data_IF_194655998596
#
_entry.id   IF_194655998596
#
_cell.length_a   1.000
_cell.length_b   1.000
_cell.length_c   1.000
_cell.angle_alpha   90.00
_cell.angle_beta   90.00
_cell.angle_gamma   90.00
#
_symmetry.space_group_name_H-M   'P 1'
#
loop_
_entity.id
_entity.type
_entity.pdbx_description
1 polymer ?
#
# COMPACT_ATOMS: atom_id res chain seq x y z
N UNK A 1 -22.08 5.81 26.72
CA UNK A 1 -22.07 4.86 26.52
C UNK A 1 -22.81 4.66 24.96
N UNK A 2 -22.37 4.30 23.76
CA UNK A 2 -22.68 4.63 22.76
C UNK A 2 -22.85 3.29 21.87
N UNK A 3 -23.52 3.12 21.50
CA UNK A 3 -24.41 2.01 20.73
C UNK A 3 -23.93 2.43 19.44
N UNK A 4 -22.99 1.49 19.08
CA UNK A 4 -22.67 1.18 16.85
C UNK A 4 -23.75 0.40 16.79
N UNK A 5 -24.72 1.04 15.41
CA UNK A 5 -25.98 0.64 14.86
C UNK A 5 -24.53 -0.28 13.66
N UNK A 6 -24.56 -1.44 13.91
CA UNK A 6 -24.16 -2.52 12.70
C UNK A 6 -25.15 -2.14 12.08
N UNK A 7 -24.99 -1.92 10.50
CA UNK A 7 -25.60 -1.68 9.08
C UNK A 7 -25.96 -3.07 9.25
N UNK A 8 -26.39 -3.88 9.50
CA UNK A 8 -26.68 -4.86 8.58
C UNK A 8 -27.87 -4.59 7.70
N UNK A 9 -27.20 -4.98 6.07
CA UNK A 9 -28.31 -4.81 4.95
C UNK A 9 -28.96 -6.28 4.56
N UNK A 10 -30.00 -6.45 5.46
CA UNK A 10 -30.47 -8.02 5.08
C UNK A 10 -31.34 -7.30 3.68
N UNK A 11 -30.91 -8.48 2.82
CA UNK A 11 -31.53 -8.67 1.92
C UNK A 11 -33.22 -9.75 2.34
N UNK A 12 -34.29 -9.03 1.31
CA UNK A 12 -35.65 -9.30 2.08
C UNK A 12 -35.29 -11.00 1.42
N UNK A 13 -36.72 -11.87 2.14
CA UNK A 13 -36.23 -13.33 1.94
C UNK A 13 -37.13 -13.36 0.95
N UNK A 14 -35.95 -14.95 -0.24
CA UNK A 14 -36.24 -14.95 -1.33
C UNK A 14 -35.68 -14.42 -2.36
N UNK A 15 -35.10 -13.07 -1.86
CA UNK A 15 -34.07 -12.32 -3.46
C UNK A 15 -32.67 -12.57 -2.71
N UNK A 16 -32.10 -12.07 -4.06
CA UNK A 16 -30.21 -12.54 -4.18
C UNK A 16 -30.13 -11.12 -3.39
N UNK A 17 -28.55 -11.71 -2.71
CA UNK A 17 -28.16 -10.69 -1.87
C UNK A 17 -27.51 -9.57 -2.89
N UNK A 18 -27.62 -8.43 -2.71
CA UNK A 18 -26.74 -7.23 -3.12
C UNK A 18 -25.27 -8.13 -3.97
N UNK A 19 -24.39 -8.49 -3.03
CA UNK A 19 -23.25 -9.27 -3.76
C UNK A 19 -23.69 -9.89 -4.69
N UNK A 20 -24.09 -11.17 -4.56
CA UNK A 20 -24.82 -11.88 -6.01
C UNK A 20 -25.69 -11.13 -7.02
N UNK A 21 -26.49 -10.03 -6.80
CA UNK A 21 -26.21 -8.69 -8.09
C UNK A 21 -25.05 -8.55 -8.47
N UNK A 22 -24.22 -8.00 -7.99
CA UNK A 22 -23.10 -7.31 -8.27
C UNK A 22 -22.06 -8.38 -8.94
N UNK A 23 -21.95 -9.59 -8.57
CA UNK A 23 -21.33 -10.49 -9.44
C UNK A 23 -21.79 -10.83 -10.85
N UNK A 24 -23.43 -10.41 -11.09
CA UNK A 24 -24.42 -10.74 -12.32
C UNK A 24 -23.74 -9.82 -13.01
N UNK A 25 -23.77 -8.61 -12.61
CA UNK A 25 -23.58 -6.84 -13.10
C UNK A 25 -22.08 -7.27 -13.71
N UNK A 26 -20.97 -8.03 -13.32
CA UNK A 26 -20.23 -7.75 -13.38
C UNK A 26 -19.25 -8.75 -14.89
N UNK A 27 -20.47 -9.65 -14.99
CA UNK A 27 -20.41 -10.63 -15.63
C UNK A 27 -19.72 -11.75 -14.91
N UNK A 28 -19.36 -12.25 -14.61
CA UNK A 28 -18.77 -13.11 -13.54
C UNK A 28 -19.07 -14.50 -12.97
N UNK A 29 -20.67 -14.19 -13.41
CA UNK A 29 -21.90 -15.52 -12.99
C UNK A 29 -22.87 -15.56 -13.73
N UNK A 30 -23.40 -16.44 -14.56
CA UNK A 30 -24.31 -16.75 -15.47
C UNK A 30 -25.12 -17.42 -14.37
N UNK A 31 -25.91 -17.10 -13.42
CA UNK A 31 -27.31 -17.90 -12.70
C UNK A 31 -28.45 -16.59 -13.08
N UNK A 32 -29.14 -17.52 -14.10
CA UNK A 32 -30.35 -16.42 -14.77
C UNK A 32 -31.73 -16.84 -14.19
N UNK A 33 -31.85 -18.30 -13.26
CA UNK A 33 -32.75 -18.58 -13.16
C UNK A 33 -33.82 -17.75 -12.28
N UNK A 34 -33.53 -17.35 -11.05
CA UNK A 34 -33.88 -16.46 -10.37
C UNK A 34 -34.01 -15.43 -10.90
N UNK A 35 -33.67 -14.64 -11.90
CA UNK A 35 -33.68 -13.70 -12.44
C UNK A 35 -35.38 -13.39 -13.30
N UNK A 36 -35.27 -15.12 -14.15
CA UNK A 36 -36.77 -14.89 -14.23
C UNK A 36 -38.32 -14.91 -13.68
N UNK A 37 -37.86 -15.48 -12.60
CA UNK A 37 -39.03 -15.77 -11.58
C UNK A 37 -39.44 -14.39 -10.87
N UNK A 38 -38.03 -13.36 -10.66
CA UNK A 38 -37.93 -12.56 -9.42
C UNK A 38 -38.12 -11.47 -10.30
N UNK A 39 -39.24 -10.19 -9.93
CA UNK A 39 -38.85 -8.91 -10.96
C UNK A 39 -37.98 -7.87 -10.30
N UNK A 40 -38.32 -7.95 -8.99
CA UNK A 40 -37.76 -6.89 -8.35
C UNK A 40 -35.93 -6.88 -8.39
N UNK A 41 -35.37 -8.42 -8.67
CA UNK A 41 -33.58 -8.29 -8.94
C UNK A 41 -33.55 -8.25 -10.08
N UNK A 42 -34.58 -8.32 -11.47
CA UNK A 42 -34.40 -7.65 -12.43
C UNK A 42 -34.26 -6.17 -12.45
N UNK A 43 -35.53 -5.37 -11.62
CA UNK A 43 -35.59 -4.16 -12.16
C UNK A 43 -34.23 -3.61 -11.26
N UNK A 44 -33.49 -4.19 -9.85
CA UNK A 44 -31.72 -3.86 -9.47
C UNK A 44 -31.12 -3.67 -10.27
N UNK A 45 -30.93 -5.24 -11.07
CA UNK A 45 -29.93 -5.13 -12.20
C UNK A 45 -30.09 -4.53 -13.50
N UNK A 46 -31.14 -3.75 -13.80
CA UNK A 46 -31.35 -2.97 -14.64
C UNK A 46 -30.76 -1.21 -14.25
N UNK A 47 -30.89 -1.18 -12.75
CA UNK A 47 -30.19 0.03 -12.50
C UNK A 47 -29.02 0.06 -12.23
N UNK A 48 -28.13 -1.30 -11.79
CA UNK A 48 -26.81 -1.02 -11.96
C UNK A 48 -26.18 -1.52 -13.14
N UNK A 49 -27.16 -1.94 -14.51
CA UNK A 49 -26.55 -1.78 -15.80
C UNK A 49 -26.49 -0.24 -16.21
N UNK A 50 -27.65 0.23 -15.97
CA UNK A 50 -27.56 2.36 -15.96
C UNK A 50 -26.58 2.67 -15.60
N UNK A 51 -25.73 2.34 -14.40
CA UNK A 51 -25.15 3.10 -13.86
C UNK A 51 -23.52 2.67 -14.70
N UNK A 52 -23.54 1.75 -15.10
CA UNK A 52 -22.66 1.06 -15.94
C UNK A 52 -22.34 1.89 -17.40
N UNK A 53 -23.51 1.96 -17.72
CA UNK A 53 -23.22 3.12 -19.00
C UNK A 53 -23.11 4.26 -18.59
N UNK A 54 -23.75 5.09 -18.05
CA UNK A 54 -23.21 6.82 -17.26
C UNK A 54 -22.34 6.73 -17.78
N UNK A 55 -22.22 8.13 -18.60
CA UNK A 55 -20.63 8.55 -18.37
C UNK A 55 -19.80 8.93 -17.50
N UNK A 56 -18.90 7.66 -17.37
CA UNK A 56 -18.38 8.86 -15.94
C UNK A 56 -17.47 10.32 -15.88
N UNK A 57 -17.81 10.83 -15.20
CA UNK A 57 -17.31 12.22 -15.01
C UNK A 57 -16.18 12.44 -15.66
N UNK A 58 -15.48 13.35 -16.46
CA UNK A 58 -14.37 13.24 -16.59
C UNK A 58 -13.37 14.15 -15.55
N UNK A 59 -12.62 13.07 -15.27
CA UNK A 59 -11.78 13.09 -14.13
C UNK A 59 -10.71 14.16 -14.43
N UNK A 60 -10.91 15.54 -13.70
CA UNK A 60 -10.34 16.48 -14.10
C UNK A 60 -8.99 15.97 -13.38
N UNK A 61 -8.08 15.96 -14.77
CA UNK A 61 -6.87 15.41 -14.41
C UNK A 61 -6.49 16.96 -13.73
N UNK A 62 -6.42 17.16 -12.76
CA UNK A 62 -5.22 18.20 -11.78
C UNK A 62 -4.05 18.94 -12.46
N UNK A 63 -3.53 18.33 -13.43
CA UNK A 63 -2.26 18.34 -14.34
C UNK A 63 -2.96 19.77 -15.47
N UNK A 64 -4.32 20.40 -15.26
CA UNK A 64 -4.55 21.10 -16.21
C UNK A 64 -5.06 23.00 -16.00
N UNK A 65 -4.31 23.53 -14.27
CA UNK A 65 -4.39 24.15 -14.16
C UNK A 65 -3.03 24.92 -13.92
N UNK A 66 -2.12 24.81 -14.72
CA UNK A 66 -0.61 25.21 -14.33
C UNK A 66 0.08 25.80 -15.36
N UNK A 67 -1.40 26.50 -16.52
CA UNK A 67 -0.75 27.07 -17.81
C UNK A 67 -1.63 28.55 -17.71
N UNK A 68 -1.95 29.43 -16.61
CA UNK A 68 -2.02 30.07 -16.61
C UNK A 68 -0.38 31.04 -16.90
N UNK A 69 -0.37 31.46 -18.28
CA UNK A 69 1.07 32.14 -18.18
C UNK A 69 0.46 33.58 -18.00
N UNK A 70 1.73 33.89 -16.86
CA UNK A 70 1.66 35.17 -16.58
C UNK A 70 2.71 36.10 -17.78
N UNK A 71 1.54 36.92 -18.34
CA UNK A 71 2.27 37.54 -19.39
C UNK A 71 3.18 38.81 -18.49
N UNK A 72 4.37 39.22 -19.36
CA UNK A 72 5.08 40.09 -18.36
C UNK A 72 5.06 41.56 -18.49
N UNK A 73 4.12 42.38 -17.71
CA UNK A 73 3.00 43.77 -18.18
C UNK A 73 4.71 44.19 -17.58
N UNK A 74 5.46 44.64 -18.05
CA UNK A 74 6.27 45.81 -17.51
C UNK A 74 5.93 47.02 -17.34
N UNK A 75 6.68 47.76 -15.75
CA UNK A 75 6.80 48.57 -15.07
C UNK A 75 6.35 48.61 -13.61
N UNK A 76 7.12 48.74 -12.54
CA UNK A 76 8.09 49.65 -12.29
C UNK A 76 9.24 49.39 -11.14
N UNK A 77 10.35 49.38 -11.21
CA UNK A 77 11.45 49.26 -10.01
C UNK A 77 11.07 50.08 -8.80
N UNK A 78 11.47 50.12 -7.63
CA UNK A 78 11.38 50.51 -6.34
C UNK A 78 10.18 49.21 -5.76
N UNK A 79 10.53 47.95 -5.35
CA UNK A 79 10.15 47.64 -4.16
C UNK A 79 10.87 46.66 -3.61
N UNK A 80 12.16 46.99 -3.17
CA UNK A 80 13.31 46.71 -2.49
C UNK A 80 12.90 46.35 -0.77
N UNK A 81 13.35 45.23 -0.89
CA UNK A 81 13.62 44.61 0.51
C UNK A 81 12.89 44.28 1.45
N UNK A 82 12.03 42.87 1.31
CA UNK A 82 11.01 42.26 2.47
C UNK A 82 10.72 41.13 2.06
N UNK A 83 11.30 40.30 0.88
CA UNK A 83 11.03 38.89 1.20
C UNK A 83 12.10 38.31 0.79
N UNK A 84 13.22 37.68 1.50
CA UNK A 84 14.33 37.00 1.45
C UNK A 84 14.61 35.77 2.76
N UNK A 85 13.24 35.83 3.44
CA UNK A 85 13.04 35.11 4.72
C UNK A 85 11.76 34.07 4.82
N UNK A 86 11.61 33.68 3.58
CA UNK A 86 10.56 32.39 3.49
C UNK A 86 10.10 32.01 2.14
N UNK A 87 11.46 31.27 1.60
CA UNK A 87 11.01 30.84 -0.08
C UNK A 87 12.38 29.26 0.34
N UNK A 88 13.03 29.02 1.74
CA UNK A 88 13.87 28.46 1.63
C UNK A 88 14.06 26.89 2.21
N UNK A 89 12.19 26.48 2.44
CA UNK A 89 12.13 25.14 3.76
C UNK A 89 11.50 24.69 2.87
N UNK A 90 11.20 24.78 1.76
CA UNK A 90 10.55 23.34 0.82
C UNK A 90 11.23 22.44 -0.26
N UNK A 91 12.73 22.69 -0.40
CA UNK A 91 13.36 21.81 -0.83
C UNK A 91 14.02 20.54 0.24
N UNK A 92 12.88 19.99 1.09
CA UNK A 92 13.48 18.72 1.56
C UNK A 92 14.08 17.87 0.39
N UNK A 93 15.45 17.92 0.19
CA UNK A 93 16.59 16.88 -0.18
C UNK A 93 15.74 15.65 0.20
N UNK A 94 15.65 14.34 -0.71
CA UNK A 94 15.00 13.50 -0.49
C UNK A 94 16.24 12.80 -0.59
N UNK A 95 17.07 12.36 0.79
CA UNK A 95 18.10 11.39 0.72
C UNK A 95 17.61 10.05 -0.08
N UNK A 96 18.55 9.97 -1.35
CA UNK A 96 18.60 8.68 -1.90
C UNK A 96 19.44 7.67 -1.03
N UNK A 97 18.59 6.88 -0.10
CA UNK A 97 19.68 5.80 0.28
C UNK A 97 19.91 4.78 -0.73
N UNK A 98 20.96 4.45 -0.80
CA UNK A 98 21.50 3.41 -1.44
C UNK A 98 20.35 2.50 -2.30
N UNK A 99 20.47 2.86 -3.55
CA UNK A 99 19.38 2.17 -4.46
C UNK A 99 20.53 1.34 -5.40
N UNK A 100 20.31 -0.18 -5.31
CA UNK A 100 21.05 -0.82 -6.15
C UNK A 100 19.96 -0.85 -7.12
N UNK A 101 20.20 -0.17 -8.70
CA UNK A 101 19.58 -0.61 -10.06
C UNK A 101 19.97 -1.59 -10.25
N UNK A 102 18.56 -2.24 -10.36
CA UNK A 102 18.96 -3.80 -10.89
C UNK A 102 18.13 -4.83 -10.43
N UNK A 103 17.84 -4.88 -9.08
CA UNK A 103 16.80 -6.24 -8.16
C UNK A 103 15.73 -6.40 -9.10
N UNK A 104 15.01 -7.66 -9.05
CA UNK A 104 13.87 -8.02 -9.68
C UNK A 104 12.59 -8.07 -8.48
N UNK A 105 13.01 -7.45 -7.41
CA UNK A 105 12.52 -7.46 -6.25
C UNK A 105 13.20 -6.14 -5.25
N UNK A 106 12.43 -5.70 -5.03
CA UNK A 106 12.76 -3.86 -3.58
C UNK A 106 11.87 -4.01 -2.73
N UNK A 107 12.14 -4.05 -1.75
CA UNK A 107 11.28 -3.32 -0.73
C UNK A 107 11.82 -1.97 -0.31
N UNK A 108 10.67 -1.43 0.57
CA UNK A 108 10.71 0.19 1.09
C UNK A 108 9.40 0.11 1.99
N UNK A 109 9.48 1.33 2.62
CA UNK A 109 8.78 1.65 3.62
C UNK A 109 8.40 3.15 3.90
N UNK A 110 7.12 3.53 4.31
CA UNK A 110 6.71 5.01 5.10
C UNK A 110 6.81 4.46 6.09
N UNK A 111 7.29 5.55 6.86
CA UNK A 111 6.90 5.63 8.73
C UNK A 111 6.12 7.08 8.86
N UNK A 112 4.90 6.82 9.39
CA UNK A 112 4.15 7.77 10.05
C UNK A 112 4.09 7.83 11.44
N UNK A 113 4.76 9.19 11.64
CA UNK A 113 5.41 9.85 13.00
C UNK A 113 4.01 11.19 13.29
N UNK A 114 2.71 11.08 14.10
CA UNK A 114 2.18 11.81 14.66
C UNK A 114 1.23 11.77 13.51
N UNK A 115 1.55 13.21 12.98
CA UNK A 115 0.65 13.71 11.59
C UNK A 115 1.43 13.20 10.56
N UNK A 116 2.45 13.74 10.61
CA UNK A 116 3.62 13.53 9.00
C UNK A 116 3.79 11.84 8.85
N UNK A 117 3.80 11.59 7.52
CA UNK A 117 3.90 10.41 6.48
C UNK A 117 5.18 10.88 6.04
N UNK A 118 6.39 9.93 5.75
CA UNK A 118 7.62 10.21 5.06
C UNK A 118 7.42 8.67 4.99
N UNK A 119 8.85 8.88 3.04
CA UNK A 119 9.46 7.61 2.93
C UNK A 119 10.50 7.20 3.69
N UNK A 120 10.79 5.82 4.34
CA UNK A 120 11.83 5.27 4.82
C UNK A 120 13.06 5.46 4.17
N UNK A 121 14.10 5.12 5.11
CA UNK A 121 15.41 4.88 4.36
C UNK A 121 15.89 3.80 5.17
N UNK A 122 17.34 3.06 3.94
CA UNK A 122 18.02 2.08 5.28
C UNK A 122 18.93 2.69 6.61
N UNK A 123 18.76 2.38 7.12
CA UNK A 123 20.01 2.42 8.78
C UNK A 123 18.73 3.64 9.82
N UNK A 124 17.28 4.21 9.00
CA UNK A 124 16.89 5.02 9.85
C UNK A 124 16.07 4.76 11.10
N UNK A 125 16.51 6.12 12.00
CA UNK A 125 16.16 6.08 12.99
C UNK A 125 14.55 6.45 13.08
N UNK A 126 13.75 5.76 13.71
CA UNK A 126 12.14 5.63 14.10
C UNK A 126 12.24 5.48 15.72
N UNK A 127 10.90 6.08 16.23
CA UNK A 127 10.91 6.17 17.35
C UNK A 127 9.84 5.22 17.73
N UNK A 128 9.51 4.62 18.82
CA UNK A 128 8.92 3.62 19.80
C UNK A 128 7.45 4.52 19.48
N UNK A 129 6.16 3.66 18.73
CA UNK A 129 4.88 3.76 18.24
C UNK A 129 4.29 4.52 16.88
N UNK A 130 6.15 4.44 16.26
CA UNK A 130 6.04 4.72 15.03
C UNK A 130 5.17 3.40 13.96
N UNK A 131 4.81 4.29 13.20
CA UNK A 131 3.68 3.14 12.04
C UNK A 131 4.35 2.95 11.09
N UNK A 132 4.94 2.19 10.78
CA UNK A 132 5.61 1.31 8.99
C UNK A 132 4.48 0.86 8.59
N UNK A 133 4.40 1.30 6.89
CA UNK A 133 4.00 0.89 5.97
C UNK A 133 4.72 0.57 4.59
N UNK A 134 4.91 -0.68 4.27
CA UNK A 134 5.60 -0.89 3.47
C UNK A 134 4.80 -0.94 1.90
N UNK A 135 5.98 -1.17 1.26
CA UNK A 135 6.27 -1.09 -0.10
C UNK A 135 6.58 -2.15 -0.62
N UNK A 136 6.55 -2.71 -1.51
CA UNK A 136 7.46 -3.46 -2.27
C UNK A 136 7.43 -3.36 -3.95
N UNK A 137 8.34 -3.19 -4.91
CA UNK A 137 8.35 -3.91 -6.71
C UNK A 137 8.41 -4.85 -6.88
N UNK A 138 8.23 -5.28 -7.60
CA UNK A 138 8.61 -6.96 -8.38
C UNK A 138 8.43 -6.68 -9.57
N UNK A 139 9.15 -7.16 -10.52
CA UNK A 139 9.06 -7.23 -12.09
C UNK A 139 8.94 -8.48 -12.36
N UNK A 140 8.81 -9.78 -11.79
CA UNK A 140 8.08 -10.80 -12.09
C UNK A 140 7.03 -11.58 -11.22
N UNK A 141 6.31 -12.41 -11.68
CA UNK A 141 4.95 -13.27 -10.72
C UNK A 141 5.72 -13.99 -9.96
N UNK A 142 5.01 -14.01 -8.86
CA UNK A 142 5.76 -15.28 -7.64
C UNK A 142 5.23 -14.52 -6.23
N UNK A 143 5.59 -15.10 -5.60
CA UNK A 143 5.25 -14.77 -3.66
C UNK A 143 5.55 -14.01 -3.11
N UNK A 144 5.32 -13.22 -2.39
CA UNK A 144 5.85 -12.24 -1.37
C UNK A 144 5.85 -12.39 -0.14
N UNK A 145 6.39 -11.85 0.71
CA UNK A 145 6.60 -11.63 2.48
C UNK A 145 7.48 -10.71 2.92
N UNK A 146 7.24 -10.61 3.64
CA UNK A 146 8.02 -9.56 4.77
C UNK A 146 7.95 -10.05 6.29
N UNK A 147 9.04 -9.97 6.45
CA UNK A 147 9.67 -10.67 7.90
C UNK A 147 10.30 -9.47 8.72
N UNK A 148 10.65 -9.04 9.95
CA UNK A 148 11.23 -8.54 10.41
C UNK A 148 11.95 -9.41 11.96
N UNK A 149 13.33 -9.08 11.90
CA UNK A 149 14.13 -10.12 12.90
C UNK A 149 14.21 -8.06 14.10
N UNK A 150 13.67 -8.52 15.03
CA UNK A 150 14.09 -7.45 16.36
C UNK A 150 14.56 -7.35 16.83
N UNK A 151 15.57 -6.57 17.94
CA UNK A 151 16.76 -6.61 18.66
C UNK A 151 17.22 -7.78 19.72
N UNK A 152 15.74 -8.44 19.59
CA UNK A 152 16.00 -9.93 20.66
C UNK A 152 16.52 -10.86 19.61
N UNK A 153 16.57 -10.81 18.15
CA UNK A 153 16.50 -12.20 17.14
C UNK A 153 15.54 -12.54 17.11
N UNK A 154 14.13 -12.01 17.69
CA UNK A 154 12.71 -12.89 17.49
C UNK A 154 12.27 -12.32 16.29
N UNK A 155 11.67 -13.31 14.67
CA UNK A 155 11.29 -13.37 14.08
C UNK A 155 10.25 -13.18 13.71
N UNK A 156 9.42 -12.21 13.30
CA UNK A 156 8.13 -11.99 13.09
C UNK A 156 7.26 -11.39 11.55
N UNK A 157 6.47 -12.32 11.32
CA UNK A 157 5.79 -12.02 9.70
C UNK A 157 4.92 -10.85 10.22
N UNK A 158 5.71 -10.06 8.99
CA UNK A 158 4.51 -8.69 8.47
C UNK A 158 3.71 -8.83 7.66
N UNK A 159 4.04 -9.20 7.00
CA UNK A 159 3.53 -9.81 5.65
C UNK A 159 3.69 -11.26 5.17
N UNK A 160 2.64 -11.78 4.78
CA UNK A 160 1.09 -11.79 5.05
C UNK A 160 0.86 -11.74 6.38
N UNK A 161 -0.12 -10.79 7.14
CA UNK A 161 -0.53 -10.52 8.37
C UNK A 161 -1.28 -11.58 9.16
N UNK A 162 -0.82 -12.69 10.02
CA UNK A 162 -1.49 -13.71 10.69
C UNK A 162 -1.54 -15.02 9.92
N UNK A 163 -0.82 -15.16 8.25
CA UNK A 163 -0.29 -16.54 7.80
C UNK A 163 0.87 -16.81 8.44
N UNK A 164 1.17 -18.15 8.32
CA UNK A 164 2.44 -19.05 7.88
C UNK A 164 2.69 -19.16 6.54
N UNK A 165 2.02 -19.09 5.38
CA UNK A 165 2.58 -18.76 3.97
C UNK A 165 2.60 -17.39 3.06
N UNK A 166 3.47 -17.19 2.39
CA UNK A 166 3.55 -16.02 1.47
C UNK A 166 2.39 -15.95 0.60
N UNK A 167 1.85 -14.79 0.38
CA UNK A 167 0.84 -14.48 -0.66
C UNK A 167 1.58 -14.24 -2.24
N UNK A 168 0.47 -14.34 -3.06
CA UNK A 168 0.64 -13.45 -4.47
C UNK A 168 1.08 -12.25 -4.35
N UNK A 169 2.65 -11.68 -5.09
CA UNK A 169 3.18 -10.35 -5.34
C UNK A 169 2.35 -9.95 -6.63
N UNK A 170 2.16 -8.64 -6.10
CA UNK A 170 1.71 -7.97 -7.68
C UNK A 170 2.59 -7.46 -8.06
N UNK A 171 2.60 -7.70 -9.39
CA UNK A 171 3.65 -7.45 -9.89
C UNK A 171 3.68 -5.61 -10.38
N UNK A 172 4.76 -5.07 -10.51
CA UNK A 172 4.66 -3.23 -10.16
C UNK A 172 5.79 -2.87 -9.87
N UNK A 173 5.47 -1.85 -9.66
CA UNK A 173 5.73 -0.53 -8.66
C UNK A 173 5.66 -0.49 -7.66
N UNK A 174 6.26 -0.03 -6.30
CA UNK A 174 5.88 0.67 -5.27
C UNK A 174 4.65 -0.19 -4.96
N UNK A 175 3.95 -1.30 -5.06
CA UNK A 175 2.93 -1.88 -4.69
C UNK A 175 2.66 -1.63 -2.92
N UNK A 176 1.78 -1.06 -2.17
CA UNK A 176 1.68 -0.69 -1.12
C UNK A 176 0.55 -2.10 -0.70
N UNK A 177 1.24 -2.75 0.83
CA UNK A 177 1.32 -3.50 2.07
C UNK A 177 -0.05 -2.54 2.59
N UNK A 178 -1.13 -3.78 2.79
CA UNK A 178 -2.32 -2.76 2.58
C UNK A 178 -2.22 -2.25 4.51
N UNK A 179 -2.01 -2.86 5.26
CA UNK A 179 -1.28 -3.02 6.83
C UNK A 179 -0.53 -2.36 7.20
N UNK A 180 -0.22 -1.07 7.97
CA UNK A 180 0.50 -0.61 8.79
C UNK A 180 0.79 -1.21 9.89
N UNK A 181 2.39 -1.36 10.73
CA UNK A 181 2.65 -2.33 11.53
C UNK A 181 2.98 -1.29 12.46
N UNK A 182 2.59 -0.78 13.77
CA UNK A 182 3.17 -0.23 14.75
C UNK A 182 3.95 -1.16 15.68
N UNK A 183 5.14 0.05 15.59
CA UNK A 183 6.49 -0.55 16.46
C UNK A 183 6.28 -0.79 17.22
N UNK A 184 6.58 -1.59 17.98
CA UNK A 184 6.62 -2.17 19.97
C UNK A 184 7.50 -1.36 20.67
N UNK A 185 7.68 -1.93 21.93
CA UNK A 185 9.43 -0.61 23.08
C UNK A 185 10.64 -1.19 22.32
N UNK A 186 10.37 -2.43 22.03
CA UNK A 186 12.07 -2.94 21.64
C UNK A 186 12.68 -1.46 20.84
N UNK A 187 14.35 -1.22 21.61
CA UNK A 187 14.58 -0.74 21.31
C UNK A 187 16.14 -1.25 20.58
N UNK A 188 16.62 -0.74 19.47
CA UNK A 188 17.97 -1.27 19.21
C UNK A 188 17.76 -1.45 17.74
N UNK A 189 18.53 -2.10 16.82
CA UNK A 189 18.30 -2.12 15.51
C UNK A 189 17.42 -3.62 15.06
N UNK A 190 16.25 -2.94 14.29
CA UNK A 190 15.79 -4.25 13.70
C UNK A 190 15.64 -4.30 12.11
N UNK A 191 15.65 -5.40 11.72
CA UNK A 191 15.68 -5.78 10.19
C UNK A 191 14.58 -6.01 9.66
N UNK A 192 14.60 -5.66 8.55
CA UNK A 192 13.03 -5.73 8.05
C UNK A 192 13.68 -6.37 6.64
N UNK A 193 13.54 -7.90 6.21
CA UNK A 193 13.53 -9.13 5.06
C UNK A 193 12.59 -9.11 4.17
N UNK A 194 12.45 -8.55 2.85
CA UNK A 194 11.78 -8.63 1.92
C UNK A 194 12.00 -9.94 1.39
N UNK A 195 11.09 -10.93 1.19
CA UNK A 195 11.10 -12.33 0.46
C UNK A 195 10.04 -12.56 -0.65
N UNK A 196 10.90 -12.74 -1.90
CA UNK A 196 10.51 -12.99 -3.12
C UNK A 196 10.49 -14.27 -3.57
N UNK A 197 10.00 -15.23 -3.95
CA UNK A 197 10.12 -16.47 -4.66
C UNK A 197 8.97 -16.99 -5.42
N UNK A 198 9.57 -17.68 -6.64
CA UNK A 198 8.94 -18.27 -7.61
C UNK A 198 7.55 -19.29 -7.10
N UNK A 199 7.53 -19.52 -5.87
CA UNK A 199 6.07 -20.61 -5.86
C UNK A 199 6.33 -20.54 -3.93
N UNK A 200 4.99 -20.34 -3.53
CA UNK A 200 4.73 -20.44 -1.99
C UNK A 200 5.37 -21.12 -1.34
N UNK A 201 5.99 -20.57 -0.12
CA UNK A 201 7.01 -20.62 1.15
C UNK A 201 6.23 -20.36 2.35
N UNK A 202 7.48 -21.03 3.21
CA UNK A 202 6.89 -20.59 5.20
C UNK A 202 7.71 -19.45 5.53
N UNK A 203 7.42 -18.15 5.27
CA UNK A 203 8.43 -16.94 5.37
C UNK A 203 9.61 -17.12 6.37
N UNK A 204 9.33 -17.57 8.27
CA UNK A 204 9.69 -17.54 8.80
C UNK A 204 10.86 -18.99 8.80
N UNK A 205 11.00 -20.31 7.77
CA UNK A 205 11.69 -21.05 7.23
C UNK A 205 12.92 -20.49 6.44
N UNK A 206 12.76 -19.77 5.56
CA UNK A 206 13.31 -19.31 4.73
C UNK A 206 13.94 -18.48 5.18
N UNK A 207 13.19 -17.05 6.31
CA UNK A 207 14.18 -16.19 7.02
C UNK A 207 14.95 -16.75 7.98
N UNK A 208 15.06 -18.02 8.58
CA UNK A 208 16.22 -18.58 9.00
C UNK A 208 17.06 -18.88 8.36
N UNK A 209 16.66 -19.61 7.58
CA UNK A 209 18.14 -19.98 6.47
C UNK A 209 18.94 -18.77 5.82
N UNK A 210 18.49 -17.51 5.62
CA UNK A 210 18.47 -16.25 4.79
C UNK A 210 19.53 -16.13 6.37
N UNK A 211 18.85 -15.70 7.72
CA UNK A 211 19.91 -14.92 8.57
C UNK A 211 20.89 -16.09 8.83
N UNK A 212 21.20 -17.78 8.79
CA UNK A 212 22.29 -18.29 8.86
C UNK A 212 23.03 -18.10 7.97
N UNK A 213 23.23 -17.32 6.99
CA UNK A 213 24.08 -16.58 5.32
C UNK A 213 23.85 -17.63 4.34
N UNK A 214 22.58 -18.89 5.03
CA UNK A 214 22.62 -19.49 3.32
C UNK A 214 21.60 -18.82 2.11
N UNK A 215 21.77 -19.34 0.91
CA UNK A 215 21.33 -18.83 -0.29
C UNK A 215 20.06 -19.82 -0.61
N UNK A 216 19.08 -19.23 -0.48
CA UNK A 216 17.49 -20.05 -0.94
C UNK A 216 17.68 -20.33 -2.21
N UNK A 217 17.63 -20.93 -2.84
CA UNK A 217 17.00 -21.21 -4.39
C UNK A 217 15.87 -21.07 -4.25
N UNK A 218 15.97 -19.90 -5.53
CA UNK A 218 14.68 -19.32 -6.46
C UNK A 218 13.94 -18.36 -5.72
N UNK A 219 14.48 -17.79 -4.91
CA UNK A 219 14.48 -16.92 -3.70
C UNK A 219 15.29 -15.58 -4.21
N UNK A 220 14.82 -14.56 -3.73
CA UNK A 220 15.58 -12.92 -3.74
C UNK A 220 15.10 -12.50 -2.74
N UNK A 221 15.90 -12.13 -1.97
CA UNK A 221 15.91 -11.45 -0.52
C UNK A 221 16.19 -9.53 -0.87
N UNK A 222 15.49 -9.23 0.15
CA UNK A 222 16.37 -7.52 0.66
C UNK A 222 16.29 -6.94 2.02
N UNK A 223 17.25 -6.74 2.56
CA UNK A 223 16.99 -6.24 3.39
C UNK A 223 17.60 -4.70 4.18
N UNK A 224 16.33 -4.44 4.83
CA UNK A 224 16.31 -2.97 4.98
C UNK A 224 16.86 -2.79 6.77
N UNK A 225 17.19 -1.88 7.40
CA UNK A 225 17.35 -1.85 8.56
C UNK A 225 16.43 -0.40 9.22
N UNK A 226 16.36 -0.53 10.64
CA UNK A 226 15.23 0.60 11.14
C UNK A 226 16.31 0.57 12.81
N UNK A 227 16.58 1.83 13.24
CA UNK A 227 17.01 2.02 13.70
C UNK A 227 15.85 2.75 15.49
N UNK A 228 15.45 1.56 15.94
CA UNK A 228 14.25 2.24 17.67
C UNK A 228 14.57 2.72 18.58
N UNK A 229 14.44 4.08 18.73
CA UNK A 229 14.71 4.76 20.04
C UNK A 229 13.33 5.22 20.70
N UNK A 230 13.36 5.73 21.66
CA UNK A 230 12.65 6.01 22.54
C UNK A 230 11.90 7.40 22.68
#
# INVERSE_FOLDING_TARGET
>A
MSTSSVFVREAPEGCLSDFALDRIAAELDPSPRHLEECARCRGRLSELAELKRAPLPPMASAARQRERRLEPRRLYPWAGLAALAASAVLFVRSPSGLRTKGSDFELGFFVRHGEGVRRGVDGEVVSVGDQLRFIYSAKLPGEVAIVSIDPANELSIYHPSGSETSTLALVGKDSLVANAIELDDSVGTERLIGIHCARRFRPLDVARQLVAGERVEACRSVELRVEKRR
#
